data_IF_501071128473
#
_entry.id   IF_501071128473
#
_cell.length_a   1.000
_cell.length_b   1.000
_cell.length_c   1.000
_cell.angle_alpha   90.00
_cell.angle_beta   90.00
_cell.angle_gamma   90.00
#
_symmetry.space_group_name_H-M   'P 1'
#
loop_
_entity.id
_entity.type
_entity.pdbx_description
1 polymer ?
#
# COMPACT_ATOMS: atom_id res chain seq x y z
N UNK A 1 15.21 1.23 -8.45
CA UNK A 1 14.22 1.29 -7.88
C UNK A 1 14.90 2.55 -6.67
N UNK A 2 13.76 3.00 -5.72
CA UNK A 2 13.89 3.94 -5.09
C UNK A 2 15.43 3.92 -4.18
N UNK A 3 16.40 4.51 -3.84
CA UNK A 3 18.05 4.47 -3.10
C UNK A 3 18.68 3.57 -4.25
N UNK A 4 18.31 3.57 -5.14
CA UNK A 4 19.89 2.61 -6.13
C UNK A 4 20.20 3.82 -7.10
N UNK A 5 21.29 4.01 -7.05
CA UNK A 5 21.66 5.19 -8.23
C UNK A 5 21.84 4.48 -9.58
N UNK A 6 21.52 5.71 -10.43
CA UNK A 6 21.42 5.50 -11.71
C UNK A 6 22.51 6.22 -12.40
N UNK A 7 23.55 4.95 -12.32
CA UNK A 7 25.17 5.49 -13.07
C UNK A 7 24.52 5.68 -14.86
N UNK A 8 25.60 6.92 -15.32
CA UNK A 8 25.16 6.85 -16.58
C UNK A 8 25.39 6.09 -17.84
N UNK A 9 26.06 5.03 -17.59
CA UNK A 9 25.85 3.75 -18.27
C UNK A 9 24.53 3.17 -18.22
N UNK A 10 24.17 2.96 -17.42
CA UNK A 10 22.48 2.30 -17.16
C UNK A 10 21.51 2.80 -17.15
N UNK A 11 21.33 4.30 -17.71
CA UNK A 11 20.88 5.25 -17.79
C UNK A 11 19.58 4.93 -19.06
N UNK A 12 19.81 5.00 -19.76
CA UNK A 12 19.26 4.17 -21.02
C UNK A 12 18.81 3.26 -20.80
N UNK A 13 19.03 2.15 -20.32
CA UNK A 13 18.42 0.77 -20.06
C UNK A 13 17.40 1.20 -18.75
N UNK A 14 17.77 1.76 -17.90
CA UNK A 14 16.50 2.55 -16.74
C UNK A 14 15.55 3.03 -17.92
N UNK A 15 15.60 4.02 -18.38
CA UNK A 15 14.41 4.84 -19.12
C UNK A 15 13.42 3.86 -19.81
N UNK A 16 14.21 2.81 -20.97
CA UNK A 16 13.77 1.77 -21.64
C UNK A 16 12.79 0.49 -20.86
N UNK A 17 13.12 0.15 -19.66
CA UNK A 17 13.02 -0.69 -19.10
C UNK A 17 11.38 -0.03 -17.98
N UNK A 18 11.75 1.41 -17.36
CA UNK A 18 10.52 2.39 -17.20
C UNK A 18 9.66 2.43 -18.11
N UNK A 19 10.11 2.43 -19.26
CA UNK A 19 8.74 2.73 -20.12
C UNK A 19 8.19 1.41 -20.79
N UNK A 20 8.85 0.30 -20.56
CA UNK A 20 7.98 -0.98 -21.28
C UNK A 20 7.55 -1.45 -19.58
N UNK A 21 7.62 -1.19 -18.72
CA UNK A 21 6.91 -1.01 -17.61
C UNK A 21 5.57 -0.33 -18.05
N UNK A 22 5.76 0.46 -17.42
CA UNK A 22 4.65 1.75 -18.03
C UNK A 22 3.64 1.16 -18.86
N UNK A 23 4.18 0.68 -20.28
CA UNK A 23 3.12 0.32 -20.81
C UNK A 23 2.25 -1.07 -20.68
N UNK A 24 3.05 -2.18 -20.03
CA UNK A 24 2.75 -3.38 -19.91
C UNK A 24 1.54 -2.82 -18.21
N UNK A 25 1.52 -1.61 -17.88
CA UNK A 25 0.80 -1.59 -16.44
C UNK A 25 -0.78 -0.36 -17.55
N UNK A 26 0.04 -0.23 -18.38
CA UNK A 26 -1.48 0.45 -19.15
C UNK A 26 -1.81 0.07 -20.10
N UNK A 27 -1.40 -1.62 -20.65
CA UNK A 27 -2.08 -2.62 -21.55
C UNK A 27 -2.87 -3.72 -20.42
N UNK A 28 -3.08 -3.57 -19.45
CA UNK A 28 -3.93 -4.49 -18.25
C UNK A 28 -4.53 -3.82 -17.91
N UNK A 29 -5.57 -4.67 -17.39
CA UNK A 29 -6.53 -4.09 -16.48
C UNK A 29 -6.31 -4.24 -14.81
N UNK A 30 -5.84 -5.12 -14.72
CA UNK A 30 -5.49 -5.65 -13.24
C UNK A 30 -4.07 -5.96 -12.74
N UNK A 31 -3.20 -5.25 -11.99
CA UNK A 31 -1.78 -5.55 -11.73
C UNK A 31 -1.58 -6.00 -10.43
N UNK A 32 -0.69 -7.16 -10.67
CA UNK A 32 -0.67 -7.88 -9.16
C UNK A 32 0.99 -7.52 -9.02
N UNK A 33 0.91 -6.92 -7.62
CA UNK A 33 2.62 -6.91 -6.94
C UNK A 33 2.98 -7.83 -6.06
N UNK A 34 3.57 -8.39 -6.45
CA UNK A 34 4.50 -9.89 -6.32
C UNK A 34 5.35 -9.55 -6.39
N UNK A 35 6.35 -8.71 -5.71
CA UNK A 35 7.52 -8.55 -5.68
C UNK A 35 8.43 -8.95 -4.47
N UNK A 36 9.49 -9.38 -4.31
CA UNK A 36 10.59 -9.40 -3.40
C UNK A 36 10.55 -8.45 -2.04
N UNK A 37 10.65 -7.03 -2.56
CA UNK A 37 11.07 -5.69 -1.85
C UNK A 37 10.27 -4.61 -1.39
N UNK A 38 10.20 -3.94 -0.46
CA UNK A 38 9.49 -2.35 -0.40
C UNK A 38 9.73 -1.59 -1.56
N UNK A 39 10.55 -1.67 -1.78
CA UNK A 39 11.68 -0.43 -3.00
C UNK A 39 11.10 -0.71 -4.39
N UNK A 40 11.25 -2.07 -4.73
CA UNK A 40 10.10 -2.85 -5.97
C UNK A 40 9.32 -2.33 -6.30
N UNK A 41 8.37 -2.22 -5.05
CA UNK A 41 6.86 -2.08 -5.16
C UNK A 41 6.51 -0.54 -5.73
N UNK A 42 7.22 0.39 -4.98
CA UNK A 42 6.69 1.75 -5.35
C UNK A 42 6.69 2.15 -6.60
N UNK A 43 7.52 1.75 -7.45
CA UNK A 43 7.25 2.11 -9.17
C UNK A 43 6.14 2.06 -9.58
N UNK A 44 5.86 0.52 -9.78
CA UNK A 44 4.37 -0.07 -10.12
C UNK A 44 3.05 0.57 -9.22
N UNK A 45 3.55 0.76 -7.60
CA UNK A 45 2.20 1.51 -6.96
C UNK A 45 2.21 2.76 -7.84
N UNK A 46 2.85 3.61 -7.79
CA UNK A 46 2.88 4.90 -8.78
C UNK A 46 2.14 4.61 -9.39
N UNK A 47 2.79 3.94 -10.71
CA UNK A 47 2.30 3.96 -12.33
C UNK A 47 0.59 3.42 -11.83
N UNK A 48 0.56 2.47 -11.81
CA UNK A 48 -0.60 2.00 -11.30
C UNK A 48 -1.85 2.78 -11.00
N UNK A 49 -1.23 3.55 -9.96
CA UNK A 49 -2.16 4.78 -9.14
C UNK A 49 -2.71 6.10 -10.38
N UNK A 50 -1.87 6.62 -10.80
CA UNK A 50 -1.84 7.49 -12.01
C UNK A 50 -2.77 7.24 -12.93
N UNK A 51 -2.22 5.47 -13.86
CA UNK A 51 -3.41 5.12 -14.54
C UNK A 51 -4.57 4.48 -13.98
N UNK A 52 -4.82 4.55 -13.02
CA UNK A 52 -6.07 4.43 -12.27
C UNK A 52 -6.74 2.65 -12.57
N UNK A 53 -5.94 2.20 -12.53
CA UNK A 53 -5.30 0.50 -12.76
C UNK A 53 -6.23 -0.26 -11.28
N UNK A 54 -6.57 -1.62 -11.10
CA UNK A 54 -6.54 -2.54 -9.89
C UNK A 54 -5.64 -2.97 -9.74
N UNK A 55 -4.87 -2.72 -8.34
CA UNK A 55 -3.87 -3.12 -7.83
C UNK A 55 -3.63 -4.05 -6.34
N UNK A 56 -3.71 -5.08 -6.37
CA UNK A 56 -3.63 -5.93 -5.54
C UNK A 56 -1.95 -6.30 -5.23
N UNK A 57 -1.92 -5.97 -4.15
CA UNK A 57 -0.18 -6.47 -3.31
C UNK A 57 -1.09 -7.23 -2.60
N UNK A 58 0.38 -8.23 -2.69
CA UNK A 58 0.58 -9.45 -1.82
C UNK A 58 1.92 -9.45 -1.01
N UNK A 59 2.83 -9.59 0.37
CA UNK A 59 3.71 -9.57 0.49
C UNK A 59 3.58 -10.96 1.57
N UNK A 60 4.62 -11.68 1.57
CA UNK A 60 5.02 -12.46 2.68
C UNK A 60 6.09 -12.22 3.79
N UNK A 61 5.78 -12.72 5.31
CA UNK A 61 7.00 -13.30 5.97
C UNK A 61 6.91 -14.14 6.14
N UNK A 62 7.48 -14.50 7.34
CA UNK A 62 8.19 -16.02 7.48
C UNK A 62 6.84 -17.12 7.89
N UNK A 63 5.83 -16.54 8.96
CA UNK A 63 4.71 -16.93 9.42
C UNK A 63 3.58 -16.34 9.18
N UNK A 64 3.64 -15.42 8.19
CA UNK A 64 2.39 -14.41 7.64
C UNK A 64 2.33 -13.57 6.33
N UNK A 65 1.41 -13.11 6.19
CA UNK A 65 0.91 -12.61 4.75
C UNK A 65 0.03 -11.34 4.64
N UNK A 66 0.69 -10.22 3.97
CA UNK A 66 -0.50 -9.40 3.39
C UNK A 66 -1.12 -9.34 2.42
N UNK A 67 -2.37 -9.68 1.98
CA UNK A 67 -2.93 -9.53 0.46
C UNK A 67 -3.50 -8.17 0.73
N UNK A 68 -3.99 -7.11 -0.29
CA UNK A 68 -4.28 -5.72 -0.17
C UNK A 68 -4.69 -5.43 -1.25
N UNK A 69 -5.76 -4.50 -1.92
CA UNK A 69 -6.09 -3.53 -2.72
C UNK A 69 -5.53 -2.29 -2.35
N UNK A 70 -5.19 -1.39 -3.45
CA UNK A 70 -4.95 -0.12 -3.28
C UNK A 70 -6.37 0.92 -3.61
N UNK A 71 -6.18 1.88 -2.92
CA UNK A 71 -7.54 2.88 -3.49
C UNK A 71 -7.26 3.46 -4.78
N UNK A 72 -8.00 3.71 -6.07
CA UNK A 72 -7.84 4.48 -7.18
C UNK A 72 -8.01 6.02 -6.78
N UNK A 73 -7.10 7.04 -7.26
CA UNK A 73 -7.45 7.99 -7.93
C UNK A 73 -8.63 8.57 -8.73
N UNK A 74 -9.62 8.92 -8.12
CA UNK A 74 -10.53 9.60 -8.77
C UNK A 74 -10.92 10.70 -8.01
N UNK A 75 -10.80 11.59 -9.07
CA UNK A 75 -10.81 13.25 -8.16
C UNK A 75 -12.33 13.61 -8.08
N UNK A 76 -13.66 12.51 -9.03
CA UNK A 76 -15.04 13.23 -9.30
C UNK A 76 -15.48 12.10 -8.50
N UNK A 77 -15.12 11.28 -8.05
CA UNK A 77 -16.70 9.98 -7.13
C UNK A 77 -16.42 10.36 -5.78
N UNK A 78 -17.16 11.41 -5.20
CA UNK A 78 -17.34 11.19 -3.80
C UNK A 78 -18.84 10.25 -3.89
N UNK A 79 -18.52 8.58 -3.64
CA UNK A 79 -19.76 7.67 -4.23
C UNK A 79 -19.74 8.11 -2.44
N UNK A 80 -21.30 8.49 -1.94
CA UNK A 80 -21.78 8.11 -0.50
C UNK A 80 -21.49 6.76 0.27
N UNK A 81 -21.18 6.27 0.78
CA UNK A 81 -21.07 5.25 1.36
C UNK A 81 -22.80 4.89 2.09
N UNK A 82 -23.17 3.70 1.41
CA UNK A 82 -24.17 3.05 1.83
C UNK A 82 -24.55 3.15 3.24
N UNK A 83 -25.94 3.07 3.33
CA UNK A 83 -26.37 3.00 5.37
C UNK A 83 -25.73 1.49 6.05
N UNK A 84 -25.07 1.89 7.08
CA UNK A 84 -24.34 0.17 7.19
C UNK A 84 -24.78 -0.24 8.75
N UNK A 85 -24.74 -1.54 9.48
CA UNK A 85 -25.19 -1.61 10.47
C UNK A 85 -24.46 -0.86 11.66
N UNK A 86 -25.02 -0.62 12.93
CA UNK A 86 -24.03 0.20 14.23
C UNK A 86 -23.56 -0.50 14.40
N UNK A 87 -21.70 -0.01 14.64
CA UNK A 87 -20.60 -0.17 14.60
C UNK A 87 -19.66 -0.96 13.75
N UNK A 88 -20.50 -1.15 12.02
CA UNK A 88 -19.01 -0.94 11.21
C UNK A 88 -19.07 0.56 10.66
N UNK A 89 -17.81 0.55 10.32
CA UNK A 89 -16.95 1.58 10.02
C UNK A 89 -16.68 1.26 7.95
N UNK A 90 -16.99 2.37 7.76
CA UNK A 90 -16.46 2.24 5.69
C UNK A 90 -15.39 3.06 5.64
N UNK A 91 -14.72 2.71 4.76
CA UNK A 91 -13.57 3.54 3.80
C UNK A 91 -14.12 3.22 2.49
N UNK A 92 -14.11 4.20 1.61
CA UNK A 92 -14.65 4.13 0.20
C UNK A 92 -13.68 4.06 -0.60
N UNK A 93 -14.00 3.37 -1.78
CA UNK A 93 -12.59 3.03 -2.57
C UNK A 93 -11.45 3.70 -3.03
N UNK A 94 -11.78 5.00 -3.37
CA UNK A 94 -11.02 5.93 -3.09
C UNK A 94 -10.13 6.85 -2.40
N UNK A 95 -10.42 6.22 -1.80
CA UNK A 95 -9.81 6.64 -0.38
C UNK A 95 -9.15 5.69 1.02
N UNK A 96 -8.48 4.73 0.15
CA UNK A 96 -8.19 3.39 0.44
C UNK A 96 -6.81 3.60 0.43
N UNK A 97 -6.01 3.09 1.76
CA UNK A 97 -4.58 2.97 1.47
C UNK A 97 -3.83 2.25 0.79
N UNK A 98 -2.80 2.48 -0.26
CA UNK A 98 -1.63 2.16 -0.19
C UNK A 98 -0.98 1.13 -0.20
N UNK A 99 -0.16 0.53 -0.04
CA UNK A 99 0.86 -0.47 0.56
C UNK A 99 2.00 0.54 1.52
N UNK A 100 2.39 1.63 0.73
CA UNK A 100 2.79 2.63 1.35
C UNK A 100 2.39 4.05 2.85
N UNK A 101 1.18 3.46 2.58
CA UNK A 101 0.38 4.66 3.54
C UNK A 101 0.41 4.82 4.91
N UNK A 102 0.62 3.45 5.68
CA UNK A 102 0.41 2.78 6.67
C UNK A 102 2.31 3.09 7.43
N UNK A 103 3.00 3.40 6.82
CA UNK A 103 4.36 3.71 6.83
C UNK A 103 4.66 5.14 6.78
N UNK A 104 5.53 5.66 8.28
CA UNK A 104 5.80 7.18 7.72
C UNK A 104 7.12 7.48 7.05
N UNK A 105 8.04 6.26 6.66
CA UNK A 105 9.37 6.24 5.81
C UNK A 105 8.83 6.47 4.36
N UNK A 106 10.29 6.81 3.61
CA UNK A 106 10.45 6.50 2.45
C UNK A 106 10.96 5.19 1.81
N UNK A 107 10.19 4.41 1.10
CA UNK A 107 11.26 3.31 0.52
C UNK A 107 12.63 3.69 0.23
N UNK A 108 13.62 3.16 0.90
CA UNK A 108 14.90 3.11 0.49
C UNK A 108 15.81 1.79 0.22
N UNK A 109 17.14 2.11 0.25
CA UNK A 109 17.74 0.87 0.33
C UNK A 109 17.63 -0.32 1.28
N UNK A 110 17.05 -1.19 1.11
CA UNK A 110 16.63 -1.87 1.90
C UNK A 110 17.71 -3.48 2.10
N UNK A 111 18.36 -3.49 1.27
CA UNK A 111 19.13 -4.75 0.69
C UNK A 111 20.24 -4.39 1.22
N UNK A 112 20.88 -3.41 1.63
CA UNK A 112 22.08 -2.47 1.95
C UNK A 112 22.10 -2.93 3.73
N UNK A 113 22.62 -3.76 4.21
CA UNK A 113 23.05 -4.01 5.45
C UNK A 113 22.21 -5.11 5.97
N UNK A 114 21.60 -6.21 5.40
CA UNK A 114 20.97 -7.29 5.38
C UNK A 114 22.13 -8.37 5.58
N UNK A 115 22.07 -9.10 6.27
CA UNK A 115 22.89 -10.41 5.83
C UNK A 115 22.69 -11.18 4.62
N UNK A 116 22.83 -12.52 4.22
CA UNK A 116 22.63 -13.10 3.16
C UNK A 116 21.34 -13.81 3.40
N UNK A 117 20.72 -14.62 4.95
CA UNK A 117 19.99 -14.61 5.55
C UNK A 117 18.74 -13.83 5.49
N UNK A 118 18.92 -12.28 5.35
CA UNK A 118 17.96 -11.90 5.64
C UNK A 118 17.21 -11.07 4.11
N UNK A 119 18.40 -11.44 3.46
CA UNK A 119 18.09 -10.83 1.59
C UNK A 119 17.12 -12.41 1.34
N UNK A 120 17.48 -13.52 1.99
CA UNK A 120 16.14 -14.76 0.83
C UNK A 120 15.21 -14.24 2.55
N UNK A 121 13.86 -14.21 2.28
CA UNK A 121 12.50 -14.42 2.81
C UNK A 121 12.45 -16.13 2.75
N UNK A 122 12.90 -16.62 4.13
CA UNK A 122 12.50 -18.15 4.58
C UNK A 122 11.09 -17.87 4.67
N UNK A 123 10.15 -18.20 4.14
CA UNK A 123 8.23 -18.67 4.30
C UNK A 123 8.13 -20.07 4.72
N UNK A 124 7.09 -20.11 5.71
CA UNK A 124 6.68 -21.34 5.72
C UNK A 124 6.24 -21.56 4.19
N UNK A 125 6.12 -22.96 3.46
CA UNK A 125 5.72 -23.27 2.09
C UNK A 125 4.36 -22.86 2.23
N UNK A 126 3.13 -22.86 3.50
CA UNK A 126 1.78 -23.03 3.04
C UNK A 126 1.50 -21.49 2.87
N UNK A 127 2.68 -20.42 3.07
CA UNK A 127 2.27 -18.78 3.26
C UNK A 127 1.27 -17.94 1.21
N UNK A 128 2.65 -18.58 0.95
CA UNK A 128 2.64 -18.12 -0.71
C UNK A 128 1.18 -18.80 -1.29
N UNK A 129 0.89 -19.90 -0.75
CA UNK A 129 -0.01 -20.63 -1.54
C UNK A 129 -1.54 -19.87 -0.75
N UNK A 130 -1.72 -19.42 0.35
CA UNK A 130 -2.88 -18.73 0.97
C UNK A 130 -2.83 -17.39 0.15
N UNK A 131 -1.63 -17.12 0.45
CA UNK A 131 -1.52 -15.18 -0.02
C UNK A 131 -2.11 -15.41 -1.40
N UNK A 132 -1.43 -16.42 -2.06
CA UNK A 132 -1.79 -15.95 -3.48
C UNK A 132 -3.24 -16.24 -4.19
N UNK A 133 -4.11 -17.68 -3.24
CA UNK A 133 -5.86 -17.95 -3.06
C UNK A 133 -6.56 -16.29 -3.06
N UNK A 134 -6.27 -15.51 -1.79
CA UNK A 134 -6.75 -14.89 -1.32
C UNK A 134 -6.43 -13.47 -1.85
N UNK A 135 -5.26 -13.21 -3.01
CA UNK A 135 -5.11 -12.06 -3.81
C UNK A 135 -6.41 -11.91 -4.94
N UNK A 136 -5.70 -13.22 -5.50
CA UNK A 136 -7.48 -14.07 -6.88
C UNK A 136 -8.75 -13.60 -6.49
N UNK A 137 -9.28 -14.28 -5.02
CA UNK A 137 -10.49 -13.86 -4.51
C UNK A 137 -11.25 -12.94 -4.53
N UNK A 138 -9.53 -11.98 -3.88
CA UNK A 138 -10.56 -10.36 -3.66
C UNK A 138 -10.00 -9.46 -5.38
N UNK A 139 -9.54 -10.08 -6.02
CA UNK A 139 -9.82 -9.34 -7.01
C UNK A 139 -11.53 -10.05 -8.05
N UNK A 140 -11.30 -11.08 -7.34
CA UNK A 140 -12.74 -11.57 -8.52
C UNK A 140 -14.28 -10.95 -7.64
N UNK A 141 -13.66 -10.57 -6.23
CA UNK A 141 -14.62 -10.06 -5.75
C UNK A 141 -14.88 -8.96 -5.36
N UNK A 142 -13.94 -7.85 -6.27
CA UNK A 142 -13.39 -6.65 -6.81
C UNK A 142 -14.45 -6.01 -8.25
N UNK A 143 -14.45 -7.64 -9.04
CA UNK A 143 -15.15 -7.19 -10.12
C UNK A 143 -16.40 -7.60 -10.59
N UNK A 144 -17.10 -8.01 -9.09
CA UNK A 144 -18.31 -8.37 -9.02
C UNK A 144 -18.93 -7.56 -8.75
N UNK A 145 -18.64 -6.60 -7.59
CA UNK A 145 -19.17 -6.08 -6.52
C UNK A 145 -19.29 -4.53 -7.76
N UNK A 146 -20.89 -4.11 -7.67
CA UNK A 146 -21.18 -2.90 -8.15
C UNK A 146 -20.69 -2.05 -8.52
N UNK A 147 -19.89 -1.42 -7.70
CA UNK A 147 -18.81 -0.47 -7.48
C UNK A 147 -17.54 -0.60 -8.39
N UNK A 148 -17.51 -2.31 -8.89
CA UNK A 148 -15.96 -2.75 -9.23
C UNK A 148 -14.77 -1.74 -8.27
N UNK A 149 -13.87 -1.70 -8.62
CA UNK A 149 -12.77 -0.71 -8.25
C UNK A 149 -12.66 0.15 -6.81
N UNK A 150 -13.87 0.67 -6.99
CA UNK A 150 -14.65 1.55 -6.24
C UNK A 150 -15.35 1.31 -5.00
N UNK A 151 -14.97 -0.29 -4.95
CA UNK A 151 -16.04 -1.29 -3.98
C UNK A 151 -15.39 0.01 -2.57
N UNK A 152 -16.44 -0.08 -1.54
CA UNK A 152 -16.05 0.45 0.02
C UNK A 152 -15.42 -0.98 0.49
N UNK A 153 -14.47 -0.58 1.56
CA UNK A 153 -14.07 -1.58 2.57
C UNK A 153 -14.93 -1.56 3.32
N UNK A 154 -15.33 -2.32 4.19
CA UNK A 154 -16.42 -2.75 5.69
C UNK A 154 -15.00 -3.15 6.52
N UNK A 155 -15.14 -2.34 7.68
CA UNK A 155 -14.10 -3.35 9.04
C UNK A 155 -15.01 -2.90 10.45
N UNK A 156 -14.70 -3.80 11.27
CA UNK A 156 -15.00 -3.57 12.42
C UNK A 156 -14.02 -3.13 13.47
N UNK A 157 -14.16 -2.11 14.30
CA UNK A 157 -13.03 -2.01 15.28
C UNK A 157 -13.90 -3.11 16.36
N UNK A 158 -14.47 -3.16 16.85
CA UNK A 158 -15.00 -4.49 18.16
C UNK A 158 -15.21 -6.06 17.44
N UNK A 159 -14.93 -6.54 18.37
CA UNK A 159 -15.47 -8.27 18.17
C UNK A 159 -16.85 -8.86 17.71
N UNK A 160 -17.71 -7.25 17.85
CA UNK A 160 -19.39 -7.95 18.25
C UNK A 160 -20.05 -7.75 17.31
N UNK A 161 -19.50 -7.35 16.24
CA UNK A 161 -20.35 -7.36 14.98
C UNK A 161 -19.67 -8.49 13.99
N UNK A 162 -21.27 -9.71 13.75
CA UNK A 162 -20.53 -11.23 13.01
C UNK A 162 -21.01 -10.59 11.35
N UNK A 163 -19.77 -11.29 11.17
CA UNK A 163 -19.28 -10.76 9.32
C UNK A 163 -20.53 -11.05 8.47
N UNK A 164 -21.22 -11.84 8.70
CA UNK A 164 -22.48 -11.54 8.14
C UNK A 164 -23.75 -10.73 7.72
N UNK A 165 -23.71 -9.46 8.90
CA UNK A 165 -23.78 -8.89 8.91
C UNK A 165 -23.16 -7.49 7.89
N UNK A 166 -21.79 -7.79 8.00
CA UNK A 166 -21.01 -6.25 7.48
C UNK A 166 -21.74 -6.81 5.54
N UNK A 167 -22.15 -8.15 5.15
CA UNK A 167 -22.34 -8.45 4.12
C UNK A 167 -23.38 -8.40 3.37
N UNK A 168 -24.75 -7.74 4.21
CA UNK A 168 -26.07 -7.49 4.02
C UNK A 168 -26.70 -6.43 2.95
N UNK A 169 -25.67 -5.54 2.61
CA UNK A 169 -25.96 -4.56 1.57
C UNK A 169 -26.08 -5.02 0.54
N UNK A 170 -25.82 -6.32 -0.59
CA UNK A 170 -26.43 -7.15 -1.90
C UNK A 170 -25.42 -6.62 -2.61
N UNK A 171 -24.59 -5.75 -2.85
CA UNK A 171 -23.90 -5.32 -3.56
C UNK A 171 -22.75 -6.15 -4.03
N UNK A 172 -22.19 -7.45 -3.63
CA UNK A 172 -21.89 -8.15 -3.90
C UNK A 172 -21.84 -9.72 -3.39
N UNK A 173 -22.13 -10.24 -5.11
CA UNK A 173 -22.38 -11.73 -4.62
C UNK A 173 -21.43 -12.95 -3.97
N UNK A 174 -19.98 -12.30 -3.74
CA UNK A 174 -19.04 -13.01 -3.42
C UNK A 174 -19.16 -12.98 -1.94
N UNK A 175 -19.96 -11.88 -1.56
CA UNK A 175 -19.03 -11.33 -0.24
C UNK A 175 -18.65 -10.18 0.18
N UNK A 176 -18.37 -10.24 0.95
CA UNK A 176 -16.93 -8.86 1.63
C UNK A 176 -16.14 -8.60 0.57
N UNK A 177 -16.01 -7.48 0.17
CA UNK A 177 -14.85 -6.89 -0.44
C UNK A 177 -13.81 -6.55 0.61
N UNK A 178 -12.73 -6.58 0.99
CA UNK A 178 -11.70 -5.96 2.28
C UNK A 178 -11.10 -5.35 1.52
N UNK A 179 -10.04 -3.76 2.56
CA UNK A 179 -9.29 -3.50 1.60
C UNK A 179 -7.86 -4.29 1.46
N UNK A 180 -7.85 -4.84 3.11
CA UNK A 180 -6.55 -5.76 3.45
C UNK A 180 -6.85 -7.04 4.37
N UNK A 181 -5.97 -7.82 3.98
CA UNK A 181 -6.18 -9.69 4.89
C UNK A 181 -4.78 -9.95 4.98
N UNK A 182 -4.76 -9.82 6.59
CA UNK A 182 -3.59 -10.18 7.40
C UNK A 182 -4.00 -11.31 8.09
N UNK A 183 -2.82 -12.55 7.61
CA UNK A 183 -2.90 -14.26 8.11
C UNK A 183 -1.50 -14.22 8.72
N UNK A 184 -1.94 -14.91 9.92
CA UNK A 184 -0.95 -15.10 10.83
C UNK A 184 -0.75 -17.06 10.83
N UNK A 185 0.35 -17.77 10.41
CA UNK A 185 -0.26 -19.16 10.48
C UNK A 185 0.41 -20.11 11.67
N UNK A 186 0.57 -19.09 12.37
CA UNK A 186 1.41 -19.60 13.94
C UNK A 186 -0.02 -19.43 15.16
N UNK A 187 -0.94 -18.53 14.93
CA UNK A 187 -2.51 -18.64 15.44
C UNK A 187 -3.38 -19.21 15.06
N UNK A 188 -3.26 -19.25 13.73
CA UNK A 188 -4.24 -19.59 12.87
C UNK A 188 -5.15 -18.56 12.77
N UNK A 189 -5.17 -17.43 13.03
CA UNK A 189 -5.86 -15.97 12.70
C UNK A 189 -5.92 -15.62 11.13
N UNK A 190 -6.99 -15.22 10.91
CA UNK A 190 -7.25 -13.64 9.59
C UNK A 190 -7.55 -12.46 10.16
N UNK A 191 -7.32 -11.44 9.82
CA UNK A 191 -7.59 -9.88 10.52
C UNK A 191 -8.28 -9.14 9.06
N UNK A 192 -8.93 -8.38 9.28
CA UNK A 192 -9.47 -7.85 7.62
C UNK A 192 -9.29 -5.92 8.28
N UNK A 193 -8.17 -5.52 8.49
CA UNK A 193 -8.05 -3.99 8.92
C UNK A 193 -7.91 -3.33 7.68
N UNK A 194 -8.41 -2.12 7.80
CA UNK A 194 -8.75 -1.28 6.64
C UNK A 194 -8.08 0.39 6.68
N UNK A 195 -7.35 1.28 6.13
CA UNK A 195 -6.66 2.33 6.38
C UNK A 195 -7.33 3.21 5.19
N UNK A 196 -7.15 4.60 6.02
CA UNK A 196 -7.75 5.48 4.98
C UNK A 196 -5.91 5.72 4.32
N UNK A 197 -6.45 6.47 2.96
CA UNK A 197 -5.24 7.37 2.22
C UNK A 197 -5.03 8.26 3.10
N UNK A 198 -3.45 8.30 3.27
CA UNK A 198 -2.25 9.17 3.99
C UNK A 198 -1.80 10.46 2.97
N UNK A 199 -2.17 11.48 3.37
CA UNK A 199 -2.54 12.61 2.73
C UNK A 199 -0.78 12.96 2.61
N UNK A 200 -0.02 12.37 2.78
CA UNK A 200 1.47 12.86 2.93
C UNK A 200 1.93 11.70 2.36
N UNK A 201 1.62 10.31 2.01
CA UNK A 201 2.14 9.30 1.26
C UNK A 201 3.15 9.26 0.29
N UNK A 202 4.34 8.74 0.19
CA UNK A 202 5.04 9.02 -0.79
C UNK A 202 5.31 7.94 -1.96
N UNK A 203 3.75 7.75 -2.43
CA UNK A 203 3.23 7.12 -3.82
C UNK A 203 2.29 7.33 -4.15
N UNK A 204 1.18 7.73 -3.20
CA UNK A 204 -0.53 7.71 -3.39
C UNK A 204 -1.26 9.07 -3.35
N UNK A 205 -0.16 10.08 -2.45
CA UNK A 205 -0.23 11.20 -1.75
C UNK A 205 -0.66 12.35 -3.57
N UNK A 206 -1.69 13.02 -3.57
CA UNK A 206 -1.51 14.16 -4.51
C UNK A 206 -0.25 14.84 -5.00
N UNK A 207 0.30 15.29 -3.78
CA UNK A 207 2.07 15.72 -4.47
C UNK A 207 2.54 15.11 -4.94
N UNK A 208 3.42 13.82 -4.82
CA UNK A 208 3.59 12.52 -5.40
C UNK A 208 3.24 12.33 -7.02
N UNK A 209 1.83 12.40 -6.60
CA UNK A 209 1.04 11.86 -8.26
C UNK A 209 1.27 13.23 -9.07
N UNK A 210 1.42 14.48 -8.59
CA UNK A 210 1.22 15.41 -9.73
C UNK A 210 2.59 15.53 -9.36
N UNK A 211 3.52 15.21 -9.25
CA UNK A 211 4.95 15.90 -9.36
C UNK A 211 5.79 14.65 -10.29
N UNK A 212 5.06 13.67 -10.56
CA UNK A 212 5.42 12.35 -11.24
C UNK A 212 4.82 12.61 -12.55
N UNK A 213 3.56 13.17 -12.68
CA UNK A 213 2.79 14.05 -14.13
C UNK A 213 3.34 14.78 -15.18
N UNK A 214 4.12 16.16 -14.03
CA UNK A 214 4.78 16.71 -14.65
C UNK A 214 5.93 17.11 -14.89
N UNK A 215 7.07 16.21 -14.18
CA UNK A 215 8.49 15.80 -14.66
C UNK A 215 8.79 14.34 -14.79
N UNK A 216 7.71 13.50 -14.62
CA UNK A 216 7.96 12.23 -15.21
C UNK A 216 9.46 10.97 -14.91
N UNK A 217 10.20 11.44 -16.16
CA UNK A 217 11.59 10.42 -15.87
C UNK A 217 12.28 11.35 -15.17
N UNK A 218 12.48 12.79 -15.13
CA UNK A 218 12.94 13.65 -14.61
C UNK A 218 12.83 13.21 -13.03
N UNK A 219 11.74 13.37 -12.45
CA UNK A 219 11.53 13.00 -11.25
C UNK A 219 11.82 11.49 -10.40
N UNK A 220 11.47 10.48 -12.11
CA UNK A 220 12.07 8.96 -11.21
C UNK A 220 13.47 8.80 -11.30
N UNK A 221 14.57 9.72 -11.85
CA UNK A 221 15.53 9.61 -11.97
C UNK A 221 16.44 9.96 -10.49
N UNK A 222 15.36 11.43 -9.96
CA UNK A 222 15.67 12.21 -8.81
C UNK A 222 15.18 10.69 -7.66
N UNK A 223 14.19 10.43 -7.90
CA UNK A 223 14.10 9.31 -6.67
C UNK A 223 14.99 8.15 -6.76
N UNK A 224 15.39 7.91 -7.82
CA UNK A 224 16.30 6.60 -7.83
C UNK A 224 17.50 7.13 -7.02
N UNK A 225 18.02 8.22 -7.50
CA UNK A 225 19.06 8.22 -7.15
C UNK A 225 19.26 9.48 -5.37
N UNK A 226 18.06 9.26 -4.83
CA UNK A 226 17.59 9.54 -3.52
C UNK A 226 16.53 9.47 -2.83
N UNK A 227 16.58 8.51 -2.58
CA UNK A 227 15.50 8.47 -1.33
C UNK A 227 14.79 9.84 -0.48
N UNK A 228 15.55 10.68 -0.26
CA UNK A 228 14.96 11.58 0.46
C UNK A 228 14.43 12.74 -0.10
N UNK A 229 14.59 12.66 -1.68
CA UNK A 229 13.77 13.79 -2.32
C UNK A 229 12.37 13.01 -2.67
N UNK A 230 11.73 11.87 -2.41
CA UNK A 230 10.49 11.52 -2.11
C UNK A 230 9.78 11.88 -0.68
N UNK A 231 10.97 12.00 0.21
CA UNK A 231 10.35 12.92 1.85
C UNK A 231 10.48 14.16 1.78
N UNK A 232 11.08 14.89 1.11
CA UNK A 232 10.66 16.12 0.22
C UNK A 232 9.24 16.60 -0.23
N UNK A 233 8.89 15.82 -1.26
CA UNK A 233 8.04 15.88 -2.29
C UNK A 233 6.58 15.39 -1.40
N UNK A 234 7.09 14.43 0.06
CA UNK A 234 5.60 14.22 0.50
C UNK A 234 5.56 15.40 1.66
N UNK A 235 6.32 15.74 1.78
CA UNK A 235 6.92 17.20 3.06
C UNK A 235 6.81 16.28 4.54
N UNK A 236 7.32 14.81 4.60
CA UNK A 236 7.89 14.18 5.83
C UNK A 236 8.86 14.48 6.16
N UNK A 237 9.87 15.16 5.34
CA UNK A 237 11.04 16.23 5.96
C UNK A 237 10.27 17.17 6.97
N UNK A 238 9.76 18.14 6.61
CA UNK A 238 8.82 18.97 7.48
C UNK A 238 8.31 17.98 8.62
N UNK A 239 7.66 17.52 8.19
CA UNK A 239 6.83 16.54 10.09
C UNK A 239 7.53 15.96 10.68
N UNK A 240 9.25 15.78 10.46
CA UNK A 240 10.28 15.44 11.02
C UNK A 240 10.90 16.17 11.88
N UNK A 241 11.22 17.73 11.29
CA UNK A 241 11.62 18.91 11.86
C UNK A 241 10.52 19.00 13.21
N UNK A 242 9.28 19.26 12.83
CA UNK A 242 8.63 19.42 13.78
C UNK A 242 8.71 18.93 15.14
N UNK A 243 8.36 17.48 14.45
CA UNK A 243 8.34 15.87 15.65
C UNK A 243 9.33 16.12 16.79
N UNK A 244 10.71 16.71 16.23
CA UNK A 244 11.88 16.44 16.45
C UNK A 244 12.40 17.92 17.76
N UNK A 245 12.05 18.87 17.68
CA UNK A 245 11.65 19.34 18.54
C UNK A 245 10.69 20.11 19.81
N UNK A 246 9.88 19.24 19.77
CA UNK A 246 8.99 19.69 21.40
C UNK A 246 8.11 18.64 21.76
N UNK A 247 8.14 17.13 21.78
CA UNK A 247 7.82 15.88 22.37
C UNK A 247 8.27 14.89 22.83
N UNK A 248 9.36 15.14 22.62
CA UNK A 248 9.87 13.37 23.44
C UNK A 248 11.25 14.25 24.80
N UNK A 249 10.75 14.69 25.11
CA UNK A 249 11.66 15.87 26.71
C UNK A 249 10.98 15.14 27.49
N UNK A 250 10.22 14.75 28.05
CA UNK A 250 9.20 14.64 29.36
C UNK A 250 9.34 12.94 29.66
N UNK A 251 9.90 11.96 30.06
CA UNK A 251 10.45 11.68 31.33
C UNK A 251 11.68 10.45 31.57
N UNK A 252 11.92 11.85 32.23
CA UNK A 252 13.17 11.05 32.87
C UNK A 252 13.02 10.69 34.69
N UNK A 253 13.37 9.18 34.83
CA UNK A 253 12.72 8.42 35.64
C UNK A 253 13.43 8.84 37.05
N UNK A 254 13.20 10.02 36.98
CA UNK A 254 13.73 10.82 38.62
C UNK A 254 12.59 11.33 39.77
N UNK A 255 10.73 10.11 39.19
CA UNK A 255 9.97 10.55 39.91
C UNK A 255 9.56 9.12 40.72
N UNK A 256 10.06 8.33 40.58
CA UNK A 256 10.01 7.30 41.94
C UNK A 256 10.77 7.49 42.81
N UNK A 257 10.81 8.20 43.79
CA UNK A 257 10.88 7.86 45.53
C UNK A 257 9.77 8.27 46.23
N UNK A 258 8.71 7.60 46.84
CA UNK A 258 8.34 7.76 47.58
C UNK A 258 7.36 6.43 48.20
#
# INVERSE_FOLDING_TARGET
>A
MPGHSVGESLLEQTKESVKKLTQLIKDHDAIFLLLDSRESRWLPTLIGNVENKILINAALGFDSYLVMRHGVYSQNDTIQASDHPEGCKVITGNNLACYFCCDVTAPGDSLKGRTLDQQCTVTRPGVSQIAGALAVELLISVLQHKHGVLAPAYYSTAQTVPMQEMTASGDSVLGLVPHSIRGFLSSFEQILPATEKYKNCVACSDLVINEYKEKQMEFLLNVFNSSKHLEDVALLTEMFKDTDFEEVLEFSDEDFSA
#
